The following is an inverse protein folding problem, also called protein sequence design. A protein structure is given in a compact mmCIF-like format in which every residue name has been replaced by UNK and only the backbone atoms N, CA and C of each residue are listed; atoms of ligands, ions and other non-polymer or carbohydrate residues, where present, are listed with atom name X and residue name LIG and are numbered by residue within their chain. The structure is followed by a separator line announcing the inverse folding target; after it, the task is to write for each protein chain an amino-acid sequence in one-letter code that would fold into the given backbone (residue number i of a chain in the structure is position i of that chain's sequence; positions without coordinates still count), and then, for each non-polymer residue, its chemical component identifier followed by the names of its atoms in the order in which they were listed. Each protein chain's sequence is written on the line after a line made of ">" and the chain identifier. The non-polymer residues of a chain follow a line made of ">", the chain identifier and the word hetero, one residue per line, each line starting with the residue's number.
data_IF_154339178307
#
_entry.id   IF_154339178307
#
_cell.length_a   1.000
_cell.length_b   1.000
_cell.length_c   1.000
_cell.angle_alpha   90.00
_cell.angle_beta   90.00
_cell.angle_gamma   90.00
#
_symmetry.space_group_name_H-M   'P 1'
#
loop_
_entity.id
_entity.type
_entity.pdbx_description
1 polymer ?
#
# COMPACT_ATOMS: atom_id res chain seq x y z
N UNK A 1 -56.25 15.58 43.03
CA UNK A 1 -56.98 15.22 41.87
C UNK A 1 -56.33 15.47 40.62
N UNK A 2 -56.16 14.77 39.75
CA UNK A 2 -54.48 14.29 38.92
C UNK A 2 -54.82 15.34 37.52
N UNK A 3 -54.08 15.69 37.34
CA UNK A 3 -53.87 17.09 36.53
C UNK A 3 -53.49 16.01 35.02
N UNK A 4 -53.80 14.89 34.97
CA UNK A 4 -53.60 13.73 33.41
C UNK A 4 -54.62 13.59 32.68
N UNK A 5 -55.13 14.19 31.79
CA UNK A 5 -56.32 13.90 30.52
C UNK A 5 -56.14 15.11 29.56
N UNK A 6 -55.09 15.88 29.03
CA UNK A 6 -55.36 17.00 27.76
C UNK A 6 -54.00 16.34 27.05
N UNK A 7 -53.95 15.55 26.16
CA UNK A 7 -52.29 15.72 25.07
C UNK A 7 -53.52 15.43 23.58
N UNK A 8 -53.31 16.68 22.82
CA UNK A 8 -54.11 16.49 21.52
C UNK A 8 -54.07 14.98 20.69
N UNK A 9 -55.09 14.45 19.86
CA UNK A 9 -55.18 12.83 19.15
C UNK A 9 -53.75 13.23 18.36
N UNK A 10 -52.86 12.66 18.27
CA UNK A 10 -51.75 12.72 17.38
C UNK A 10 -52.59 12.15 16.21
N UNK A 11 -51.54 12.89 15.22
CA UNK A 11 -51.91 13.47 13.95
C UNK A 11 -51.15 12.45 13.30
N UNK A 12 -51.74 11.56 12.48
CA UNK A 12 -51.40 10.17 11.54
C UNK A 12 -50.81 11.18 10.46
N UNK A 13 -48.92 11.07 10.90
CA UNK A 13 -48.30 11.30 9.55
C UNK A 13 -48.33 10.31 8.26
N UNK A 14 -48.89 10.75 7.34
CA UNK A 14 -48.54 9.64 6.21
C UNK A 14 -47.74 8.98 6.05
N UNK A 15 -47.43 7.51 5.97
CA UNK A 15 -46.85 6.54 5.77
C UNK A 15 -45.91 6.57 4.80
N UNK A 16 -45.20 7.57 3.91
CA UNK A 16 -44.87 7.52 2.56
C UNK A 16 -43.23 6.81 3.17
N UNK A 17 -42.87 7.20 3.72
CA UNK A 17 -41.26 6.81 3.87
C UNK A 17 -41.17 5.40 4.76
N UNK A 18 -41.73 4.20 4.68
CA UNK A 18 -41.81 2.96 4.65
C UNK A 18 -41.28 1.80 3.48
N UNK A 19 -41.99 2.49 2.51
CA UNK A 19 -41.55 1.84 1.20
C UNK A 19 -39.82 2.13 0.55
N UNK A 20 -39.81 3.05 1.32
CA UNK A 20 -38.18 3.48 1.19
C UNK A 20 -37.24 2.81 1.87
N UNK A 21 -37.93 1.92 3.31
CA UNK A 21 -37.31 1.04 4.31
C UNK A 21 -36.89 -0.24 3.52
N UNK A 22 -38.07 -0.65 3.20
CA UNK A 22 -37.86 -2.26 2.69
C UNK A 22 -36.97 -2.59 1.70
N UNK A 23 -35.98 -1.44 0.88
CA UNK A 23 -35.44 -1.27 -0.13
C UNK A 23 -34.00 -1.87 0.10
N UNK A 24 -33.64 -1.13 1.88
CA UNK A 24 -32.52 -1.24 2.36
C UNK A 24 -31.85 -2.85 3.22
N UNK A 25 -33.23 -3.56 3.52
CA UNK A 25 -33.02 -4.55 4.10
C UNK A 25 -31.86 -5.28 4.10
N UNK A 26 -31.08 -5.88 2.79
CA UNK A 26 -30.25 -6.42 2.30
C UNK A 26 -28.86 -5.81 2.19
N UNK A 27 -29.23 -4.76 2.58
CA UNK A 27 -27.45 -4.02 2.22
C UNK A 27 -27.21 -3.29 3.67
N UNK A 28 -25.81 -3.89 4.10
CA UNK A 28 -25.17 -2.81 5.56
C UNK A 28 -25.83 -1.41 5.40
N UNK A 29 -26.23 -1.35 6.89
CA UNK A 29 -26.63 0.08 6.69
C UNK A 29 -25.31 1.26 6.69
N UNK A 30 -24.22 0.62 6.53
CA UNK A 30 -23.16 2.21 6.23
C UNK A 30 -22.64 1.59 5.17
N UNK A 31 -22.88 2.52 4.26
CA UNK A 31 -21.94 2.60 3.40
C UNK A 31 -20.80 3.91 2.78
N UNK A 32 -20.69 4.25 4.15
CA UNK A 32 -19.29 5.01 4.09
C UNK A 32 -18.41 4.22 4.65
N UNK A 33 -17.58 4.03 3.54
CA UNK A 33 -16.07 3.65 3.97
C UNK A 33 -15.21 4.09 4.57
N UNK A 34 -15.06 5.40 4.18
CA UNK A 34 -14.22 6.29 5.10
C UNK A 34 -14.36 6.01 6.76
N UNK A 35 -15.57 6.15 7.20
CA UNK A 35 -16.40 5.82 8.77
C UNK A 35 -15.94 4.70 9.06
N UNK A 36 -16.27 3.77 8.21
CA UNK A 36 -16.11 2.32 8.63
C UNK A 36 -14.02 2.13 8.72
N UNK A 37 -13.56 2.50 8.07
CA UNK A 37 -12.17 2.71 8.27
C UNK A 37 -11.65 3.83 9.25
N UNK A 38 -11.89 4.70 9.77
CA UNK A 38 -11.28 5.75 11.05
C UNK A 38 -12.06 4.82 12.13
N UNK A 39 -13.07 4.03 12.42
CA UNK A 39 -13.53 3.53 13.41
C UNK A 39 -12.65 1.95 13.60
N UNK A 40 -11.87 1.82 12.58
CA UNK A 40 -11.38 0.57 12.37
C UNK A 40 -9.91 0.60 12.96
N UNK A 41 -9.39 2.12 12.47
CA UNK A 41 -8.27 2.52 13.08
C UNK A 41 -7.99 2.77 14.22
N UNK A 42 -8.77 3.96 14.92
CA UNK A 42 -9.16 3.92 16.10
C UNK A 42 -9.33 2.65 17.05
N UNK A 43 -9.69 1.26 16.67
CA UNK A 43 -9.96 0.27 17.90
C UNK A 43 -8.37 -0.25 17.59
N UNK A 44 -7.56 -0.34 16.43
CA UNK A 44 -6.64 -0.59 15.88
C UNK A 44 -5.90 0.24 17.18
N UNK A 45 -5.63 1.31 16.68
CA UNK A 45 -4.83 2.26 17.74
C UNK A 45 -4.67 2.05 19.51
N UNK A 46 -6.25 1.62 19.91
CA UNK A 46 -6.55 1.49 20.91
C UNK A 46 -5.60 0.21 21.48
N UNK A 47 -5.96 -0.91 20.57
CA UNK A 47 -5.43 -2.50 20.58
C UNK A 47 -3.89 -2.36 20.47
N UNK A 48 -3.30 -1.60 19.98
CA UNK A 48 -1.67 -0.95 20.49
C UNK A 48 -1.05 -0.61 21.29
N UNK A 49 -1.96 0.47 21.58
CA UNK A 49 -1.75 1.11 22.66
C UNK A 49 -1.41 0.74 24.00
N UNK A 50 -2.77 -0.76 24.31
CA UNK A 50 -2.97 -1.33 25.26
C UNK A 50 -1.37 -2.64 25.32
N UNK A 51 -1.18 -3.11 24.25
CA UNK A 51 -0.36 -4.03 23.60
C UNK A 51 1.28 -3.82 24.07
N UNK A 52 1.34 -2.52 23.85
CA UNK A 52 2.68 -1.83 23.97
C UNK A 52 3.26 -1.60 25.13
N UNK A 53 1.77 -1.02 25.70
CA UNK A 53 2.11 -0.87 27.28
C UNK A 53 1.93 -2.47 28.10
N UNK A 54 1.69 -3.75 27.39
CA UNK A 54 2.02 -4.65 28.01
C UNK A 54 3.55 -4.84 28.31
N UNK A 55 3.97 -5.01 26.35
CA UNK A 55 5.29 -5.41 26.32
C UNK A 55 6.11 -4.80 27.19
N UNK A 56 6.42 -3.53 27.62
CA UNK A 56 7.05 -2.88 28.55
C UNK A 56 7.27 -3.91 29.99
N UNK A 57 6.28 -4.63 30.36
CA UNK A 57 6.00 -5.05 31.64
C UNK A 57 6.59 -7.12 31.39
N UNK A 58 5.88 -7.14 30.47
CA UNK A 58 5.87 -8.57 30.16
C UNK A 58 6.45 -8.92 28.27
N UNK A 59 7.88 -8.75 28.63
CA UNK A 59 8.82 -9.06 27.12
C UNK A 59 7.90 -10.19 26.93
N UNK A 60 7.18 -10.68 25.65
CA UNK A 60 6.86 -12.08 25.27
C UNK A 60 6.49 -11.74 24.03
N UNK A 61 7.21 -12.32 23.29
CA UNK A 61 7.20 -13.00 21.71
C UNK A 61 5.96 -12.98 21.09
N UNK A 62 4.86 -13.22 21.75
CA UNK A 62 3.63 -13.85 21.18
C UNK A 62 2.72 -11.86 21.46
N UNK A 63 3.38 -10.95 22.01
CA UNK A 63 2.56 -9.60 22.40
C UNK A 63 3.29 -9.39 20.88
N UNK A 64 4.86 -9.26 21.17
CA UNK A 64 5.27 -8.96 19.86
C UNK A 64 4.95 -8.69 18.47
N UNK A 65 4.57 -10.15 18.18
CA UNK A 65 3.59 -10.53 17.12
C UNK A 65 2.45 -10.23 17.15
N UNK A 66 1.93 -9.58 17.89
CA UNK A 66 0.52 -9.17 18.16
C UNK A 66 0.88 -7.70 17.31
N UNK A 67 1.70 -7.03 18.18
CA UNK A 67 2.35 -5.77 18.05
C UNK A 67 2.53 -5.34 16.33
N UNK A 68 3.29 -6.28 15.86
CA UNK A 68 3.47 -6.50 14.57
C UNK A 68 2.21 -6.84 13.37
N UNK A 69 1.72 -7.51 14.00
CA UNK A 69 0.40 -7.45 12.94
C UNK A 69 -0.36 -6.27 12.71
N UNK A 70 -0.90 -5.89 13.98
CA UNK A 70 -1.48 -4.70 14.23
C UNK A 70 -1.10 -2.96 13.50
N UNK A 71 0.15 -3.42 13.42
CA UNK A 71 1.28 -2.08 13.03
C UNK A 71 1.17 -2.02 11.29
N UNK A 72 0.96 -3.24 11.16
CA UNK A 72 1.46 -3.57 9.36
C UNK A 72 -0.06 -2.76 8.64
N UNK A 73 -1.23 -3.31 9.74
CA UNK A 73 -2.90 -3.08 9.06
C UNK A 73 -2.74 -1.50 9.21
N UNK A 74 -2.52 -0.69 10.45
CA UNK A 74 -2.73 0.39 10.42
C UNK A 74 -1.72 1.23 9.80
N UNK A 75 -0.10 1.29 9.37
CA UNK A 75 0.71 2.27 9.06
C UNK A 75 0.11 2.76 7.39
N UNK A 76 -0.58 1.93 6.98
CA UNK A 76 -1.89 2.68 5.48
C UNK A 76 -2.17 3.72 5.68
N UNK A 77 -2.65 4.21 6.78
CA UNK A 77 -3.62 5.20 7.20
C UNK A 77 -3.37 6.84 8.20
N UNK A 78 -1.61 6.88 7.85
CA UNK A 78 -1.14 7.53 8.54
C UNK A 78 -1.85 9.56 9.22
N UNK A 79 -2.68 9.54 8.10
CA UNK A 79 -3.72 10.75 8.33
C UNK A 79 -4.46 10.68 9.19
N UNK A 80 -5.15 9.57 9.68
CA UNK A 80 -5.90 9.28 10.71
C UNK A 80 -5.32 8.91 11.98
N UNK A 81 -4.16 8.46 12.14
CA UNK A 81 -2.85 8.77 12.90
C UNK A 81 -3.19 9.61 13.99
N UNK A 82 -1.95 10.72 13.00
CA UNK A 82 -1.84 12.18 13.42
C UNK A 82 -2.82 12.74 13.80
N UNK A 83 -4.40 12.11 13.55
CA UNK A 83 -5.87 12.92 13.58
C UNK A 83 -6.28 12.22 15.25
N UNK A 84 -5.44 11.47 15.96
CA UNK A 84 -5.29 10.90 17.29
C UNK A 84 -4.20 10.82 17.59
N UNK A 85 -3.24 11.22 17.71
CA UNK A 85 -1.94 10.87 18.31
C UNK A 85 -1.72 11.54 19.45
N UNK A 86 -2.87 12.82 19.61
CA UNK A 86 -2.94 13.02 21.42
C UNK A 86 -3.56 12.19 22.18
N UNK A 87 -4.42 11.44 21.62
CA UNK A 87 -4.91 10.08 22.14
C UNK A 87 -4.67 8.85 22.46
N UNK A 88 -3.52 8.70 21.69
CA UNK A 88 -2.88 7.29 21.50
C UNK A 88 -1.59 7.94 21.50
N UNK A 89 -1.04 8.50 22.17
CA UNK A 89 0.77 8.98 21.99
C UNK A 89 1.32 7.94 21.87
N UNK A 90 1.88 6.56 22.29
CA UNK A 90 2.60 5.87 22.42
C UNK A 90 2.76 4.92 21.33
N UNK A 91 1.45 4.34 20.85
CA UNK A 91 0.93 3.92 19.84
C UNK A 91 1.40 4.61 18.47
N UNK A 92 0.90 6.14 18.65
CA UNK A 92 0.93 6.49 17.30
C UNK A 92 2.49 7.24 16.80
N UNK A 93 3.32 7.28 17.98
CA UNK A 93 4.63 7.56 18.68
C UNK A 93 5.57 6.37 17.52
N UNK A 94 4.99 4.94 18.24
CA UNK A 94 5.60 4.19 17.61
C UNK A 94 5.43 3.87 16.29
N UNK A 95 4.35 3.59 16.12
CA UNK A 95 3.96 4.05 14.29
C UNK A 95 4.82 4.89 13.40
N UNK A 96 4.71 6.00 14.10
CA UNK A 96 5.40 7.42 12.89
C UNK A 96 6.59 7.58 13.09
N UNK A 97 7.43 7.24 14.29
CA UNK A 97 8.77 7.21 14.08
C UNK A 97 9.41 6.23 14.35
N UNK A 98 8.75 4.56 14.18
CA UNK A 98 9.62 3.51 13.88
C UNK A 98 9.77 3.44 12.13
N UNK A 99 11.74 2.73 12.00
CA UNK A 99 11.61 3.29 10.93
C UNK A 99 10.55 1.68 10.05
N UNK A 100 10.82 2.17 8.91
CA UNK A 100 9.81 1.31 8.21
C UNK A 100 10.69 -0.16 8.09
N UNK A 101 9.60 -1.71 8.50
CA UNK A 101 10.48 -2.23 8.89
C UNK A 101 11.46 -3.01 7.99
N UNK A 102 12.43 -3.95 7.93
CA UNK A 102 13.62 -4.69 6.80
C UNK A 102 12.11 -4.96 5.64
N UNK A 103 11.28 -5.66 6.07
CA UNK A 103 10.83 -6.52 5.53
C UNK A 103 9.54 -6.23 4.81
N UNK A 104 9.22 -4.81 4.72
CA UNK A 104 9.00 -4.29 3.78
C UNK A 104 9.73 -3.25 2.85
N UNK A 105 11.51 -2.92 3.12
CA UNK A 105 12.29 -2.50 2.06
C UNK A 105 12.62 -3.73 1.59
N UNK A 106 12.71 -5.19 1.78
CA UNK A 106 13.48 -6.18 1.14
C UNK A 106 11.91 -6.76 0.54
N UNK A 107 11.02 -6.94 0.70
CA UNK A 107 9.88 -6.94 -0.19
C UNK A 107 9.66 -5.94 -1.34
N UNK A 108 9.52 -4.85 -1.10
CA UNK A 108 9.66 -3.91 -2.42
C UNK A 108 10.79 -3.99 -3.15
N UNK A 109 12.22 -4.69 -2.78
CA UNK A 109 13.76 -4.67 -3.51
C UNK A 109 13.76 -5.82 -4.15
N UNK A 110 12.83 -6.98 -3.97
CA UNK A 110 12.43 -8.19 -4.32
C UNK A 110 11.74 -7.70 -5.53
N UNK A 111 10.80 -7.46 -5.30
CA UNK A 111 9.68 -6.96 -6.24
C UNK A 111 10.40 -6.55 -7.46
N UNK A 112 11.44 -5.26 -7.37
CA UNK A 112 11.67 -4.58 -7.80
C UNK A 112 12.82 -5.33 -9.01
N UNK A 113 14.07 -6.73 -7.98
CA UNK A 113 14.31 -7.42 -8.39
C UNK A 113 13.82 -8.49 -9.64
N UNK A 114 12.54 -8.91 -9.20
CA UNK A 114 11.36 -10.03 -9.68
C UNK A 114 10.89 -9.36 -11.43
N UNK A 115 10.72 -7.78 -11.47
CA UNK A 115 10.26 -7.08 -12.35
C UNK A 115 11.27 -6.82 -13.45
N UNK A 116 12.87 -6.96 -12.72
CA UNK A 116 13.89 -6.29 -13.66
C UNK A 116 14.29 -7.59 -14.33
N UNK A 117 14.28 -8.49 -13.74
CA UNK A 117 14.80 -10.22 -13.88
C UNK A 117 13.81 -10.43 -14.67
N UNK A 118 12.39 -10.40 -14.97
CA UNK A 118 11.48 -10.51 -16.04
C UNK A 118 11.33 -10.50 -17.32
N UNK A 119 11.74 -8.78 -17.00
CA UNK A 119 11.68 -7.86 -18.06
C UNK A 119 13.19 -7.78 -18.97
N UNK A 120 14.28 -8.32 -18.44
CA UNK A 120 15.36 -9.06 -19.26
C UNK A 120 15.20 -10.29 -19.76
N UNK A 121 14.53 -11.46 -19.21
CA UNK A 121 14.24 -12.44 -19.95
C UNK A 121 13.39 -12.32 -20.50
N UNK A 122 12.30 -11.72 -20.53
CA UNK A 122 11.15 -11.20 -21.85
C UNK A 122 11.76 -10.47 -23.44
N UNK A 123 12.83 -9.83 -22.98
CA UNK A 123 13.45 -9.39 -24.11
C UNK A 123 14.25 -10.00 -25.00
N UNK A 124 14.09 -11.61 -24.50
CA UNK A 124 14.81 -12.77 -25.10
C UNK A 124 13.54 -13.16 -26.62
N UNK A 125 12.82 -12.72 -26.20
CA UNK A 125 11.51 -13.36 -26.80
C UNK A 125 11.11 -12.57 -28.19
N UNK A 126 10.82 -12.87 -28.92
CA UNK A 126 10.49 -12.70 -30.62
C UNK A 126 9.24 -11.55 -30.39
N UNK A 127 8.74 -11.86 -29.33
CA UNK A 127 7.49 -11.02 -29.63
C UNK A 127 7.18 -10.06 -28.25
N UNK A 128 7.33 -8.81 -28.16
CA UNK A 128 7.50 -7.44 -27.23
C UNK A 128 5.88 -7.02 -27.04
N UNK A 129 4.98 -7.16 -27.21
CA UNK A 129 3.49 -6.17 -27.11
C UNK A 129 3.74 -6.03 -25.64
N UNK A 130 4.37 -6.27 -24.73
CA UNK A 130 4.15 -5.99 -23.18
C UNK A 130 4.99 -5.30 -22.70
N UNK A 131 6.59 -5.19 -23.60
CA UNK A 131 7.65 -4.63 -23.01
C UNK A 131 7.50 -3.41 -22.51
N UNK A 132 6.45 -2.61 -23.13
CA UNK A 132 6.65 -0.78 -22.41
C UNK A 132 5.28 -1.36 -21.50
N UNK A 133 4.62 -1.82 -21.15
CA UNK A 133 4.23 -2.00 -19.94
C UNK A 133 4.60 -2.27 -18.91
N UNK A 134 5.51 -3.35 -19.14
CA UNK A 134 6.63 -4.17 -18.10
C UNK A 134 7.16 -3.23 -17.85
N UNK A 135 8.36 -1.94 -18.72
CA UNK A 135 8.84 -1.07 -18.11
C UNK A 135 8.33 0.25 -17.19
N UNK A 136 6.79 0.40 -17.65
CA UNK A 136 6.34 0.90 -16.78
C UNK A 136 5.75 0.15 -15.20
N UNK A 137 5.98 -0.74 -15.30
CA UNK A 137 6.15 -1.50 -14.12
C UNK A 137 7.32 -1.43 -13.37
N UNK A 138 8.28 -1.68 -14.05
CA UNK A 138 9.73 -1.22 -13.86
C UNK A 138 9.74 0.19 -12.84
N UNK A 139 9.45 0.83 -13.83
CA UNK A 139 9.42 2.60 -13.18
C UNK A 139 9.28 2.47 -11.94
N UNK A 140 7.53 2.39 -11.65
CA UNK A 140 6.29 2.18 -11.13
C UNK A 140 7.24 1.57 -9.22
N UNK A 141 8.24 0.28 -9.52
CA UNK A 141 9.03 -0.55 -8.02
C UNK A 141 9.91 0.69 -8.45
N UNK A 142 11.06 1.61 -9.44
CA UNK A 142 11.94 2.40 -9.07
C UNK A 142 11.62 3.68 -8.08
N UNK A 143 10.37 3.88 -8.69
CA UNK A 143 9.58 5.18 -8.08
C UNK A 143 9.21 4.94 -6.00
N UNK A 144 9.25 3.66 -6.21
CA UNK A 144 8.94 3.22 -4.74
C UNK A 144 10.07 3.03 -3.83
N UNK A 145 11.33 2.75 -4.52
CA UNK A 145 12.74 2.67 -3.76
C UNK A 145 12.75 4.63 -3.95
N UNK A 146 13.22 4.73 -2.60
CA UNK A 146 13.32 6.35 -2.28
C UNK A 146 14.54 6.71 -3.13
N UNK A 147 15.56 7.59 -2.71
CA UNK A 147 16.59 8.03 -3.17
C UNK A 147 18.03 7.11 -4.34
N UNK A 148 18.04 5.84 -3.87
CA UNK A 148 18.76 5.44 -4.28
C UNK A 148 18.79 4.90 -5.78
N UNK A 149 17.21 4.76 -6.58
CA UNK A 149 17.21 4.40 -8.10
C UNK A 149 16.69 5.31 -8.43
N UNK A 150 16.66 7.09 -8.20
CA UNK A 150 16.56 8.10 -9.07
C UNK A 150 17.15 7.90 -10.19
N UNK A 151 18.01 7.75 -10.38
CA UNK A 151 18.75 7.21 -11.49
C UNK A 151 17.88 6.68 -12.87
N UNK A 152 18.00 5.62 -12.14
CA UNK A 152 16.72 5.17 -13.10
C UNK A 152 15.72 5.03 -13.85
N UNK A 153 14.90 6.21 -12.96
CA UNK A 153 13.79 7.04 -12.86
C UNK A 153 14.02 7.84 -14.02
N UNK A 154 15.26 8.83 -14.07
CA UNK A 154 15.50 9.65 -15.35
C UNK A 154 15.49 9.19 -16.74
N UNK A 155 16.22 8.14 -16.27
CA UNK A 155 16.93 7.24 -17.96
C UNK A 155 15.65 6.65 -18.37
N UNK A 156 14.43 6.04 -17.54
CA UNK A 156 13.41 5.25 -18.18
C UNK A 156 12.23 6.25 -18.50
N UNK A 157 12.16 7.59 -17.93
CA UNK A 157 11.77 7.99 -18.40
C UNK A 157 11.90 8.99 -19.61
N UNK A 158 13.22 9.43 -20.26
CA UNK A 158 13.86 9.39 -21.55
C UNK A 158 13.70 8.74 -22.45
N UNK A 159 13.47 7.73 -22.39
CA UNK A 159 13.36 6.23 -23.37
C UNK A 159 11.75 5.98 -23.83
N UNK A 160 11.20 6.26 -22.45
CA UNK A 160 10.09 5.52 -22.35
C UNK A 160 8.98 5.77 -23.41
N UNK A 161 9.05 6.67 -24.28
CA UNK A 161 8.13 7.03 -25.42
C UNK A 161 8.42 6.62 -26.67
N UNK A 162 10.15 6.33 -27.32
CA UNK A 162 10.72 5.81 -27.91
C UNK A 162 10.16 4.27 -28.06
N UNK A 163 10.07 3.25 -26.69
CA UNK A 163 9.82 2.20 -26.57
C UNK A 163 8.55 1.84 -26.89
N UNK A 164 7.62 2.80 -26.06
CA UNK A 164 5.80 3.06 -26.36
C UNK A 164 5.67 2.82 -27.67
N UNK A 165 6.21 3.51 -28.45
CA UNK A 165 5.83 3.51 -29.90
C UNK A 165 6.59 2.63 -30.45
N UNK A 166 7.46 1.85 -30.42
CA UNK A 166 8.13 1.02 -31.40
C UNK A 166 7.14 -0.51 -30.91
N UNK A 167 6.96 -0.81 -29.75
CA UNK A 167 5.51 -1.25 -28.90
C UNK A 167 4.43 -1.22 -29.66
N UNK A 168 3.45 -0.28 -30.45
CA UNK A 168 2.46 -0.28 -30.82
C UNK A 168 2.90 -0.94 -32.45
N UNK A 169 3.80 -0.97 -33.05
CA UNK A 169 3.73 -1.18 -34.84
C UNK A 169 3.53 -2.19 -34.79
N UNK A 170 2.97 -2.94 -36.30
CA UNK A 170 2.24 -4.35 -36.61
C UNK A 170 2.79 -5.49 -36.06
N UNK A 171 4.31 -5.08 -36.40
CA UNK A 171 5.12 -6.42 -36.19
C UNK A 171 5.69 -5.57 -35.04
N UNK A 172 5.88 -6.29 -33.54
CA UNK A 172 6.43 -5.61 -32.52
C UNK A 172 7.60 -5.95 -32.16
N UNK A 173 8.58 -5.60 -33.48
CA UNK A 173 10.09 -6.07 -32.57
C UNK A 173 10.52 -4.77 -32.15
N UNK A 174 10.92 -4.33 -31.28
CA UNK A 174 11.91 -3.56 -30.21
C UNK A 174 13.52 -3.52 -31.49
N UNK A 175 14.20 -2.96 -32.10
CA UNK A 175 15.39 -2.82 -32.32
C UNK A 175 16.30 -3.56 -31.69
N UNK A 176 17.93 -3.76 -31.98
CA UNK A 176 19.01 -4.28 -31.01
C UNK A 176 19.28 -2.92 -30.37
N UNK A 177 19.24 -2.59 -30.40
CA UNK A 177 19.94 -0.75 -29.85
C UNK A 177 19.02 -1.12 -28.42
N UNK A 178 17.03 -1.04 -28.48
CA UNK A 178 16.45 -0.75 -27.34
C UNK A 178 16.56 -2.23 -26.71
N UNK A 179 16.84 -3.12 -27.55
CA UNK A 179 17.27 -4.88 -26.41
C UNK A 179 18.20 -4.35 -25.29
N UNK A 180 19.45 -4.06 -26.39
CA UNK A 180 20.24 -3.98 -25.67
C UNK A 180 20.52 -2.74 -24.26
N UNK A 181 20.10 -1.65 -24.89
CA UNK A 181 20.14 -0.91 -23.39
C UNK A 181 18.90 -1.08 -22.48
N UNK A 182 17.81 -1.61 -22.70
CA UNK A 182 16.91 -2.62 -21.72
C UNK A 182 17.44 -3.37 -21.06
N UNK A 183 18.38 -4.61 -21.61
CA UNK A 183 19.21 -5.68 -21.01
C UNK A 183 20.29 -5.23 -19.89
N UNK A 184 21.10 -4.02 -20.31
CA UNK A 184 21.39 -3.03 -19.57
C UNK A 184 21.18 -2.22 -18.24
N UNK A 185 20.09 -1.57 -18.32
CA UNK A 185 19.47 -1.10 -17.49
C UNK A 185 18.39 -2.10 -16.55
N UNK A 186 18.07 -3.31 -17.21
CA UNK A 186 17.84 -4.37 -15.84
C UNK A 186 18.77 -4.88 -14.98
N UNK A 187 20.16 -5.38 -15.99
CA UNK A 187 21.19 -5.71 -15.44
C UNK A 187 21.51 -4.88 -14.54
N UNK A 188 21.74 -3.83 -14.17
CA UNK A 188 22.28 -2.75 -13.66
C UNK A 188 21.42 -2.50 -12.53
N UNK A 189 20.23 -2.78 -12.04
CA UNK A 189 19.19 -2.71 -11.36
C UNK A 189 19.61 -3.49 -10.80
N UNK A 190 19.18 -5.01 -11.29
CA UNK A 190 19.39 -6.32 -10.77
C UNK A 190 20.92 -6.36 -9.45
N UNK A 191 22.28 -5.51 -10.51
CA UNK A 191 23.15 -5.92 -9.73
C UNK A 191 23.14 -5.04 -8.65
N UNK A 192 22.92 -3.71 -8.45
CA UNK A 192 22.12 -2.69 -7.50
C UNK A 192 21.91 -3.01 -6.21
N UNK A 193 20.83 -4.21 -6.57
CA UNK A 193 20.32 -4.89 -5.56
C UNK A 193 21.03 -5.88 -4.95
N UNK A 194 21.26 -6.87 -5.57
CA UNK A 194 22.13 -7.69 -5.26
C UNK A 194 23.61 -7.36 -3.86
N UNK A 195 24.07 -6.47 -4.53
CA UNK A 195 25.34 -5.97 -3.81
C UNK A 195 24.86 -5.29 -2.33
N UNK A 196 23.34 -5.09 -2.29
CA UNK A 196 22.53 -4.58 -0.76
C UNK A 196 22.19 -5.69 0.00
N UNK A 197 22.29 -6.81 -0.55
CA UNK A 197 21.49 -8.29 -0.13
C UNK A 197 23.17 -8.54 0.68
N UNK A 198 23.66 -8.64 0.16
CA UNK A 198 25.54 -8.71 0.22
C UNK A 198 25.78 -8.47 1.84
N UNK A 199 25.64 -6.30 1.60
CA UNK A 199 26.05 -6.04 2.64
C UNK A 199 25.05 -6.00 3.77
N UNK A 200 24.05 -6.40 4.05
CA UNK A 200 23.23 -6.55 5.31
C UNK A 200 23.30 -8.04 5.08
N UNK A 201 23.40 -9.17 4.99
CA UNK A 201 24.22 -10.49 5.45
C UNK A 201 25.38 -10.73 6.13
N UNK A 202 26.15 -9.60 6.23
CA UNK A 202 27.67 -9.48 6.68
C UNK A 202 27.41 -8.52 7.85
N UNK A 203 26.08 -8.09 8.36
CA UNK A 203 25.99 -7.42 9.80
C UNK A 203 25.61 -8.37 10.50
N UNK A 204 25.15 -9.80 10.40
CA UNK A 204 24.29 -10.39 10.91
C UNK A 204 25.58 -11.80 11.75
#
# INVERSE_FOLDING_TARGET
>A
MSKLTTSLPIRNVQFASFKKISLHLKQPLLADCEFSTEINVLKQLSQLELLLKKADRLSSPMIEQQIFLIQADIQRYPSHIRKHQRRFAKAAEYILNEPITPIDQNATLNQLYVVAARLYHDLNLTQHDYVAYQLALLYQCVNRQEARFNQYKAMIEERFDEIKEATKQKEVCLNSNQIEWMKALTMDIMRQIMNKEVLLSSTT
#
